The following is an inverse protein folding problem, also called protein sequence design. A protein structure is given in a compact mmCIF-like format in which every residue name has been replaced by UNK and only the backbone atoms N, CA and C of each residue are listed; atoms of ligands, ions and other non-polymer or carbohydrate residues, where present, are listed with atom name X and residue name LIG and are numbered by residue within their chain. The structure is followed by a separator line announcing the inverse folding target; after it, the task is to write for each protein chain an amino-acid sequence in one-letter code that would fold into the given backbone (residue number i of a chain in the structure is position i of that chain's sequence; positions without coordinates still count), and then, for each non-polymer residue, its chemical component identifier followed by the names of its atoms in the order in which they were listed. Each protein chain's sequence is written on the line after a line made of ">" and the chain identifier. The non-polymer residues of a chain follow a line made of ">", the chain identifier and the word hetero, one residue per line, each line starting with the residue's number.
data_IF_585445291563
#
_entry.id   IF_585445291563
#
_cell.length_a   1.000
_cell.length_b   1.000
_cell.length_c   1.000
_cell.angle_alpha   90.00
_cell.angle_beta   90.00
_cell.angle_gamma   90.00
#
_symmetry.space_group_name_H-M   'P 1'
#
loop_
_entity.id
_entity.type
_entity.pdbx_description
1 polymer ?
#
# COMPACT_ATOMS: atom_id res chain seq x y z
N UNK A 1 7.60 -3.81 12.36
CA UNK A 1 7.83 -5.15 12.48
C UNK A 1 9.26 -6.13 11.95
N UNK A 2 9.36 -5.41 10.85
CA UNK A 2 10.44 -5.61 10.23
C UNK A 2 11.23 -4.86 9.78
N UNK A 3 13.06 -5.02 10.43
CA UNK A 3 13.67 -3.85 10.43
C UNK A 3 15.10 -4.55 9.17
N UNK A 4 15.24 -3.86 8.40
CA UNK A 4 16.65 -4.12 7.48
C UNK A 4 18.04 -3.47 8.08
N UNK A 5 18.48 -3.51 7.79
CA UNK A 5 19.91 -3.29 8.14
C UNK A 5 20.22 -1.78 7.64
N UNK A 6 19.89 -1.12 8.78
CA UNK A 6 19.99 0.74 8.25
C UNK A 6 21.86 0.89 8.39
N UNK A 7 22.33 0.38 8.96
CA UNK A 7 24.18 0.95 9.25
C UNK A 7 24.37 2.09 8.02
N UNK A 8 23.83 1.49 6.40
CA UNK A 8 24.93 2.46 5.41
C UNK A 8 23.63 3.64 5.43
N UNK A 9 22.47 3.10 5.43
CA UNK A 9 21.61 4.49 5.36
C UNK A 9 21.32 5.38 6.56
N UNK A 10 22.01 4.92 7.34
CA UNK A 10 21.94 5.47 8.96
C UNK A 10 23.58 6.61 8.76
N UNK A 11 24.41 5.96 7.46
CA UNK A 11 26.10 7.14 7.86
C UNK A 11 25.77 7.66 6.63
N UNK A 12 24.73 7.43 5.43
CA UNK A 12 24.32 9.01 4.47
C UNK A 12 23.56 9.49 4.85
N UNK A 13 22.64 9.29 5.72
CA UNK A 13 22.09 10.12 6.44
C UNK A 13 22.79 11.27 7.38
N UNK A 14 23.53 10.62 8.31
CA UNK A 14 24.76 11.61 8.83
C UNK A 14 25.61 12.91 8.80
N UNK A 15 25.96 11.75 7.32
CA UNK A 15 27.14 12.61 5.60
C UNK A 15 26.03 14.01 5.58
N UNK A 16 24.90 13.89 5.08
CA UNK A 16 23.99 14.25 4.55
C UNK A 16 23.60 15.10 5.68
N UNK A 17 22.87 15.37 7.19
CA UNK A 17 23.04 16.30 8.23
C UNK A 17 24.35 16.90 8.08
N UNK A 18 25.48 16.72 8.14
CA UNK A 18 26.84 16.99 8.53
C UNK A 18 26.85 18.32 7.71
N UNK A 19 26.92 17.74 6.11
CA UNK A 19 26.24 19.30 4.80
C UNK A 19 25.56 20.03 5.34
N UNK A 20 24.36 20.08 5.88
CA UNK A 20 23.47 21.04 5.97
C UNK A 20 24.01 21.79 7.23
N UNK A 21 24.00 21.33 7.93
CA UNK A 21 25.20 21.75 9.59
C UNK A 21 25.94 22.83 9.16
N UNK A 22 26.93 22.10 7.78
CA UNK A 22 28.33 23.15 7.00
C UNK A 22 27.14 24.59 6.29
N UNK A 23 26.54 24.13 5.57
CA UNK A 23 25.94 24.85 4.68
C UNK A 23 25.11 26.19 5.83
N UNK A 24 24.17 25.65 6.92
CA UNK A 24 23.75 26.94 7.85
C UNK A 24 24.88 27.65 8.40
N UNK A 25 25.86 26.87 8.85
CA UNK A 25 26.87 27.79 9.30
C UNK A 25 27.33 29.01 8.28
N UNK A 26 27.55 28.35 7.38
CA UNK A 26 28.24 29.18 6.44
C UNK A 26 27.51 30.31 5.69
N UNK A 27 25.47 29.72 6.06
CA UNK A 27 24.77 31.32 5.75
C UNK A 27 24.56 32.11 6.81
N UNK A 28 24.81 31.19 7.96
CA UNK A 28 25.27 32.58 9.32
C UNK A 28 26.19 33.52 9.27
N UNK A 29 27.38 32.84 8.91
CA UNK A 29 28.48 33.75 8.42
C UNK A 29 28.01 35.19 7.52
N UNK A 30 27.90 34.96 6.14
CA UNK A 30 27.54 36.00 5.17
C UNK A 30 25.97 36.83 5.84
N UNK A 31 25.04 36.00 6.34
CA UNK A 31 24.36 36.84 6.92
C UNK A 31 24.64 37.60 8.13
N UNK A 32 25.74 37.60 8.38
CA UNK A 32 26.33 38.61 9.78
C UNK A 32 26.63 39.36 9.39
N UNK A 33 27.55 39.08 7.94
CA UNK A 33 28.51 40.10 6.68
C UNK A 33 27.26 40.78 6.36
N UNK A 34 26.16 40.43 5.78
CA UNK A 34 25.10 41.58 5.09
C UNK A 34 24.65 42.49 6.00
N UNK A 35 24.42 41.75 7.57
CA UNK A 35 23.74 43.07 8.44
C UNK A 35 24.91 44.46 8.30
N UNK A 36 26.55 43.67 8.95
CA UNK A 36 27.40 44.85 9.21
C UNK A 36 26.99 45.82 7.27
N UNK A 37 27.10 45.29 6.26
CA UNK A 37 26.97 46.13 5.40
C UNK A 37 25.90 47.31 5.30
N UNK A 38 24.44 46.19 5.17
CA UNK A 38 23.82 47.09 5.33
C UNK A 38 24.01 48.68 6.07
N UNK A 39 24.52 48.25 7.45
CA UNK A 39 24.65 49.59 8.22
C UNK A 39 25.55 50.19 7.89
N UNK A 40 26.63 49.97 7.27
CA UNK A 40 27.59 50.87 6.43
C UNK A 40 27.21 51.39 5.00
N UNK A 41 26.24 50.84 4.70
CA UNK A 41 25.48 51.77 3.58
C UNK A 41 24.42 52.90 4.05
N UNK A 42 23.58 52.30 5.03
CA UNK A 42 22.84 53.02 5.86
C UNK A 42 23.75 55.05 6.25
N UNK A 43 24.48 54.56 6.90
CA UNK A 43 25.87 55.16 7.14
C UNK A 43 26.26 56.43 5.64
N UNK A 44 26.44 55.61 4.44
CA UNK A 44 27.21 55.88 3.70
C UNK A 44 28.30 56.04 3.49
N UNK A 45 29.05 55.10 4.02
CA UNK A 45 30.15 54.58 4.05
C UNK A 45 30.83 53.27 2.60
N UNK A 46 30.04 53.16 1.97
CA UNK A 46 30.15 51.77 1.34
C UNK A 46 29.45 52.17 -0.36
N UNK A 47 29.49 51.65 -1.43
CA UNK A 47 28.68 51.85 -2.34
C UNK A 47 27.60 50.82 -3.04
N UNK A 48 26.67 51.30 -3.40
CA UNK A 48 25.32 50.55 -3.79
C UNK A 48 25.93 49.03 -4.28
N UNK A 49 27.12 49.35 -5.15
CA UNK A 49 27.57 47.36 -5.73
C UNK A 49 27.69 46.54 -5.07
N UNK A 50 28.41 47.37 -3.63
CA UNK A 50 28.77 46.48 -2.71
C UNK A 50 27.99 45.64 -1.75
N UNK A 51 26.94 46.43 -1.85
CA UNK A 51 25.59 46.25 -0.91
C UNK A 51 25.02 44.70 -1.90
N UNK A 52 24.88 45.13 -3.01
CA UNK A 52 24.26 44.31 -4.28
C UNK A 52 25.18 42.82 -4.36
N UNK A 53 26.42 42.59 -3.89
CA UNK A 53 26.84 41.63 -4.45
C UNK A 53 26.69 40.82 -2.73
N UNK A 54 26.86 41.28 -1.47
CA UNK A 54 26.91 40.74 -0.47
C UNK A 54 25.17 40.22 -0.50
N UNK A 55 24.25 40.96 -0.79
CA UNK A 55 22.22 40.28 -1.08
C UNK A 55 22.52 39.20 -1.86
N UNK A 56 23.49 38.85 -3.18
CA UNK A 56 23.58 38.11 -3.83
C UNK A 56 24.69 37.14 -3.39
N UNK A 57 25.31 37.25 -2.48
CA UNK A 57 26.08 35.82 -1.73
C UNK A 57 25.16 35.94 -0.41
N UNK A 58 24.06 36.39 -0.39
CA UNK A 58 23.11 35.96 1.35
C UNK A 58 22.15 35.04 0.08
N UNK A 59 21.53 35.13 -0.88
CA UNK A 59 20.73 34.88 -1.50
C UNK A 59 21.06 33.23 -2.10
N UNK A 60 22.65 33.75 -2.77
CA UNK A 60 23.20 31.91 -2.61
C UNK A 60 23.49 31.21 -1.53
N UNK A 61 23.90 31.57 -0.37
CA UNK A 61 24.02 30.69 0.72
C UNK A 61 22.56 30.26 1.21
N UNK A 62 21.64 30.82 1.18
CA UNK A 62 20.06 30.45 1.56
C UNK A 62 19.91 29.24 0.25
N UNK A 63 20.03 29.30 -0.88
CA UNK A 63 19.71 28.37 -1.45
C UNK A 63 20.39 27.17 -1.73
N UNK A 64 21.74 27.48 -0.71
CA UNK A 64 22.32 26.11 -0.90
C UNK A 64 22.42 24.96 0.71
N UNK A 65 21.54 25.87 1.32
CA UNK A 65 20.78 25.27 2.66
C UNK A 65 19.55 24.77 2.65
N UNK A 66 18.97 25.03 1.53
CA UNK A 66 17.78 24.65 0.92
C UNK A 66 18.16 23.17 0.05
N UNK A 67 19.04 23.60 -0.79
CA UNK A 67 19.59 22.10 -1.55
C UNK A 67 19.87 21.60 -0.63
N UNK A 68 20.65 21.31 0.56
CA UNK A 68 21.55 20.78 1.19
C UNK A 68 20.44 20.11 2.03
N UNK A 69 19.30 20.82 2.83
CA UNK A 69 17.75 20.12 3.12
C UNK A 69 17.10 18.98 2.42
N UNK A 70 16.97 19.79 1.25
CA UNK A 70 16.19 18.69 0.16
C UNK A 70 16.45 17.31 0.29
N UNK A 71 18.47 17.72 -0.12
CA UNK A 71 19.07 16.17 0.30
C UNK A 71 18.60 15.62 1.61
N UNK A 72 18.68 16.09 2.58
CA UNK A 72 18.61 15.60 3.47
C UNK A 72 17.42 14.69 3.69
N UNK A 73 16.30 15.69 3.33
CA UNK A 73 14.79 14.59 3.56
C UNK A 73 14.92 13.60 2.40
N UNK A 74 15.40 13.28 1.37
CA UNK A 74 15.89 12.11 0.72
C UNK A 74 16.25 11.37 1.21
N UNK A 75 17.58 11.33 1.90
CA UNK A 75 18.01 10.33 2.86
C UNK A 75 17.19 9.78 4.36
N UNK A 76 16.54 11.23 5.19
CA UNK A 76 15.68 10.59 6.02
C UNK A 76 14.70 9.54 5.55
N UNK A 77 14.21 9.98 4.11
CA UNK A 77 12.99 8.78 3.34
C UNK A 77 13.80 7.43 3.66
N UNK A 78 15.06 7.56 2.86
CA UNK A 78 15.70 6.22 2.85
C UNK A 78 16.02 5.62 3.56
N UNK A 79 16.19 6.42 5.18
CA UNK A 79 16.15 5.56 6.56
C UNK A 79 14.80 5.56 6.75
N UNK A 80 14.14 5.83 6.69
CA UNK A 80 12.50 5.42 7.14
C UNK A 80 12.01 4.18 6.77
N UNK A 81 12.54 4.04 5.15
CA UNK A 81 12.34 2.70 4.87
C UNK A 81 12.97 1.37 5.04
N UNK A 82 14.21 1.73 5.60
CA UNK A 82 14.32 0.44 6.64
C UNK A 82 13.52 -0.05 7.51
N UNK A 83 12.47 0.11 7.95
CA UNK A 83 11.44 0.18 9.15
C UNK A 83 10.17 0.10 8.93
N UNK A 84 10.00 -1.54 8.17
CA UNK A 84 9.08 -1.38 7.82
C UNK A 84 7.87 -2.03 8.68
N UNK A 85 7.02 -0.97 8.91
CA UNK A 85 5.61 -1.17 9.86
C UNK A 85 4.33 -1.67 9.26
N UNK A 86 3.06 -2.17 10.10
CA UNK A 86 2.32 -2.39 9.06
C UNK A 86 1.20 -1.70 8.72
N UNK A 87 0.45 -1.50 7.56
CA UNK A 87 -0.32 0.10 6.69
C UNK A 87 -1.57 -0.34 7.84
N UNK A 88 -1.66 -1.38 8.24
CA UNK A 88 -3.09 -2.07 9.09
C UNK A 88 -3.31 -2.88 9.44
N UNK A 89 -4.29 -2.77 10.86
CA UNK A 89 -4.17 -3.66 11.97
C UNK A 89 -4.54 -4.87 11.11
N UNK A 90 -4.17 -6.26 11.85
CA UNK A 90 -4.44 -7.72 11.12
C UNK A 90 -3.61 -8.91 11.63
N UNK A 91 -3.55 -10.17 11.42
CA UNK A 91 -2.92 -10.36 11.51
C UNK A 91 -1.87 -10.76 10.66
N UNK A 92 -0.73 -11.27 10.90
CA UNK A 92 0.29 -12.06 9.71
C UNK A 92 0.24 -13.45 9.40
N UNK A 93 -0.72 -13.21 7.98
CA UNK A 93 -0.55 -14.64 7.46
C UNK A 93 -0.04 -15.26 7.09
N UNK A 94 1.43 -14.76 6.30
CA UNK A 94 2.25 -15.37 5.65
C UNK A 94 3.50 -15.07 5.80
N UNK A 95 5.07 -15.34 6.42
CA UNK A 95 6.06 -14.39 6.84
C UNK A 95 6.83 -15.26 5.46
N UNK A 96 7.46 -14.91 4.67
CA UNK A 96 8.53 -15.62 3.06
C UNK A 96 9.26 -15.17 3.37
N UNK A 97 10.03 -14.74 4.42
CA UNK A 97 11.68 -14.46 4.68
C UNK A 97 11.17 -14.44 5.86
N UNK A 98 12.56 -15.25 6.19
CA UNK A 98 13.37 -14.98 7.51
C UNK A 98 14.59 -14.08 8.07
N UNK A 99 14.67 -13.98 9.22
CA UNK A 99 15.70 -12.92 10.06
C UNK A 99 16.95 -13.51 9.23
N UNK A 100 17.91 -12.57 8.79
CA UNK A 100 19.36 -12.92 8.36
C UNK A 100 19.38 -12.99 6.81
N UNK A 101 18.05 -12.73 6.14
CA UNK A 101 17.89 -13.39 4.56
C UNK A 101 17.72 -12.43 3.64
N UNK A 102 18.40 -11.99 2.82
CA UNK A 102 18.55 -10.62 1.98
C UNK A 102 16.70 -10.52 1.53
N UNK A 103 16.68 -9.56 1.60
CA UNK A 103 15.50 -8.73 1.76
C UNK A 103 15.76 -8.17 0.10
N UNK A 104 15.86 -9.24 -1.33
CA UNK A 104 15.50 -8.52 -2.60
C UNK A 104 14.45 -7.93 -3.11
N UNK A 105 14.36 -6.32 -3.55
CA UNK A 105 13.44 -5.76 -3.83
C UNK A 105 13.95 -4.73 -4.69
N UNK A 106 13.11 -4.47 -5.64
CA UNK A 106 13.71 -3.41 -6.33
C UNK A 106 12.49 -2.88 -7.29
N UNK A 107 12.51 -1.73 -7.55
CA UNK A 107 11.62 -0.84 -8.57
C UNK A 107 10.59 -1.48 -9.29
N UNK A 108 11.17 -2.85 -10.07
CA UNK A 108 11.14 -4.22 -11.12
C UNK A 108 10.28 -4.85 -10.15
N UNK A 109 10.72 -5.46 -9.31
CA UNK A 109 10.29 -6.74 -9.06
C UNK A 109 10.27 -6.59 -7.17
N UNK A 110 9.11 -6.24 -7.11
CA UNK A 110 8.89 -5.50 -5.12
C UNK A 110 8.64 -7.54 -4.53
N UNK A 111 9.68 -7.39 -4.27
CA UNK A 111 9.89 -9.00 -3.11
C UNK A 111 8.75 -8.69 -2.01
N UNK A 112 8.19 -9.22 -1.30
CA UNK A 112 6.99 -9.71 -0.62
C UNK A 112 7.34 -10.61 0.70
N UNK A 113 7.64 -9.64 1.38
CA UNK A 113 8.33 -9.82 3.02
C UNK A 113 7.39 -10.62 4.16
N UNK A 114 6.68 -9.78 3.85
CA UNK A 114 4.85 -10.61 4.69
C UNK A 114 3.88 -10.14 4.12
N UNK A 115 2.78 -10.92 4.61
CA UNK A 115 1.53 -11.08 4.19
C UNK A 115 0.87 -10.83 6.01
N UNK A 116 -0.14 -9.50 5.32
CA UNK A 116 -0.53 -9.07 6.79
C UNK A 116 -2.18 -9.08 6.22
N UNK A 117 -3.17 -9.82 6.97
CA UNK A 117 -4.81 -9.98 6.82
C UNK A 117 -5.64 -9.42 8.03
N UNK A 118 -6.66 -9.01 7.84
CA UNK A 118 -7.57 -8.42 8.47
C UNK A 118 -8.62 -9.82 8.49
N UNK A 119 -8.73 -10.66 9.77
CA UNK A 119 -9.76 -11.61 9.58
C UNK A 119 -10.94 -11.28 10.30
N UNK A 120 -11.25 -10.17 10.25
CA UNK A 120 -12.41 -9.47 10.62
C UNK A 120 -13.48 -9.68 9.40
N UNK A 121 -12.50 -9.77 8.16
CA UNK A 121 -13.35 -9.28 7.40
C UNK A 121 -12.80 -10.06 5.88
N UNK A 122 -13.97 -11.05 6.13
CA UNK A 122 -13.78 -12.24 4.73
C UNK A 122 -15.02 -12.48 3.79
N UNK A 123 -14.14 -12.43 2.59
CA UNK A 123 -15.12 -12.54 1.15
C UNK A 123 -14.63 -14.19 0.88
N UNK A 124 -15.64 -15.02 0.16
CA UNK A 124 -14.96 -15.73 -0.84
C UNK A 124 -15.12 -15.13 -2.51
N UNK A 125 -14.20 -16.31 -3.14
CA UNK A 125 -14.73 -15.23 -4.59
C UNK A 125 -14.63 -16.86 -5.28
N UNK A 126 -16.10 -16.77 -5.98
CA UNK A 126 -16.11 -17.74 -6.64
C UNK A 126 -16.57 -17.60 -8.15
N UNK A 127 -15.90 -18.52 -8.76
CA UNK A 127 -16.50 -18.37 -10.06
C UNK A 127 -17.34 -19.16 -10.86
N UNK A 128 -18.54 -18.04 -11.44
CA UNK A 128 -19.51 -18.71 -11.94
C UNK A 128 -19.79 -18.73 -13.42
N UNK A 129 -20.01 -19.24 -13.87
CA UNK A 129 -20.68 -19.46 -15.83
C UNK A 129 -21.21 -18.23 -15.91
N UNK A 130 -20.65 -17.38 -17.46
CA UNK A 130 -21.73 -16.62 -18.03
C UNK A 130 -23.19 -16.75 -17.44
N UNK A 131 -23.64 -18.05 -18.48
CA UNK A 131 -24.75 -17.77 -18.26
C UNK A 131 -25.82 -18.03 -16.87
N UNK A 132 -25.21 -18.33 -16.10
CA UNK A 132 -25.57 -18.16 -14.14
C UNK A 132 -25.65 -16.86 -14.06
N UNK A 133 -24.17 -16.04 -14.27
CA UNK A 133 -23.88 -14.77 -13.87
C UNK A 133 -24.69 -13.72 -13.89
N UNK A 134 -26.12 -13.71 -14.77
CA UNK A 134 -26.99 -12.84 -15.69
C UNK A 134 -28.21 -13.03 -14.48
N UNK A 135 -28.52 -13.77 -13.95
CA UNK A 135 -29.47 -14.01 -12.86
C UNK A 135 -28.96 -13.22 -11.63
N UNK A 136 -27.46 -13.38 -11.23
CA UNK A 136 -27.33 -13.23 -9.86
C UNK A 136 -27.17 -11.30 -9.78
N UNK A 137 -27.48 -11.27 -8.27
CA UNK A 137 -27.47 -9.92 -8.08
C UNK A 137 -26.92 -9.36 -6.86
N UNK A 138 -26.95 -7.95 -6.99
CA UNK A 138 -25.70 -7.30 -5.74
C UNK A 138 -26.75 -7.43 -4.16
N UNK A 139 -26.61 -8.44 -3.43
CA UNK A 139 -27.12 -8.39 -2.73
C UNK A 139 -27.84 -9.69 -1.87
N UNK A 140 -27.87 -10.27 -2.95
CA UNK A 140 -28.28 -11.91 -2.93
C UNK A 140 -27.86 -12.61 -1.97
N UNK A 141 -28.58 -13.35 -1.40
CA UNK A 141 -28.40 -14.79 -0.14
C UNK A 141 -27.14 -15.64 -0.43
N UNK A 142 -26.60 -16.08 0.18
CA UNK A 142 -25.84 -17.03 -0.12
C UNK A 142 -25.49 -17.95 0.85
N UNK A 143 -25.35 -19.21 0.96
CA UNK A 143 -24.92 -20.36 1.42
C UNK A 143 -23.72 -21.23 1.33
N UNK A 144 -22.91 -21.12 2.11
CA UNK A 144 -21.33 -20.88 1.80
C UNK A 144 -21.05 -22.28 3.16
N UNK A 145 -20.30 -23.39 1.96
CA UNK A 145 -19.96 -24.99 2.65
C UNK A 145 -18.54 -24.85 2.56
N UNK A 146 -17.81 -24.94 3.66
CA UNK A 146 -16.01 -24.63 3.52
C UNK A 146 -15.80 -26.22 3.51
N UNK A 147 -15.10 -26.40 2.77
CA UNK A 147 -14.37 -28.05 2.95
C UNK A 147 -13.70 -28.85 4.39
N UNK A 148 -13.17 -27.50 5.07
CA UNK A 148 -12.62 -28.06 6.17
C UNK A 148 -14.01 -27.61 7.59
N UNK A 149 -15.17 -27.41 7.65
CA UNK A 149 -16.13 -27.32 8.19
C UNK A 149 -17.23 -28.39 7.71
N UNK A 150 -17.32 -29.38 7.45
CA UNK A 150 -18.87 -30.28 5.99
C UNK A 150 -20.41 -30.21 7.13
N UNK A 151 -19.94 -29.89 8.58
CA UNK A 151 -21.37 -29.85 9.27
C UNK A 151 -21.58 -28.57 9.56
N UNK A 152 -21.39 -27.22 8.50
CA UNK A 152 -21.62 -26.12 9.20
C UNK A 152 -21.73 -25.09 7.70
N UNK A 153 -22.79 -24.54 8.05
CA UNK A 153 -23.32 -23.46 6.76
C UNK A 153 -23.34 -22.23 7.10
N UNK A 154 -22.02 -21.47 6.67
CA UNK A 154 -22.22 -20.14 6.37
C UNK A 154 -23.29 -19.22 6.01
N UNK A 155 -23.85 -17.78 6.63
CA UNK A 155 -24.42 -17.24 5.58
C UNK A 155 -23.28 -15.83 5.27
N UNK A 156 -24.09 -15.38 3.46
CA UNK A 156 -22.74 -14.47 2.92
C UNK A 156 -24.32 -13.80 2.13
N UNK A 157 -23.38 -12.52 1.39
CA UNK A 157 -24.28 -12.19 0.43
C UNK A 157 -23.25 -11.15 -0.60
N UNK A 158 -23.71 -11.30 -1.84
CA UNK A 158 -23.28 -11.11 -3.16
C UNK A 158 -22.83 -9.48 -2.79
N UNK A 159 -21.38 -9.39 -2.97
CA UNK A 159 -21.04 -8.26 -2.51
C UNK A 159 -20.33 -7.30 -4.12
N UNK A 160 -19.65 -8.16 -4.73
CA UNK A 160 -19.45 -7.32 -6.16
C UNK A 160 -19.24 -8.86 -6.95
N UNK A 161 -20.05 -8.54 -8.17
CA UNK A 161 -19.68 -9.03 -9.72
C UNK A 161 -18.62 -8.32 -10.21
N UNK A 162 -17.82 -8.90 -10.80
CA UNK A 162 -16.89 -8.97 -11.91
C UNK A 162 -17.43 -8.19 -13.53
N UNK A 163 -16.93 -7.25 -13.77
CA UNK A 163 -17.65 -6.54 -15.23
C UNK A 163 -17.02 -7.27 -16.07
N UNK A 164 -15.47 -7.82 -16.02
CA UNK A 164 -14.12 -8.84 -16.91
C UNK A 164 -14.51 -9.73 -16.68
N UNK A 165 -15.13 -10.79 -17.65
CA UNK A 165 -14.35 -12.14 -17.87
C UNK A 165 -13.11 -12.34 -17.44
N UNK A 166 -12.58 -13.90 -17.47
CA UNK A 166 -11.58 -14.07 -16.62
C UNK A 166 -11.43 -15.92 -17.80
N UNK A 167 -10.87 -15.89 -18.88
CA UNK A 167 -10.48 -16.69 -19.63
C UNK A 167 -9.81 -17.96 -19.12
N UNK A 168 -9.69 -18.88 -18.36
CA UNK A 168 -8.62 -19.65 -17.69
C UNK A 168 -8.48 -20.69 -18.49
N UNK A 169 -7.87 -20.16 -19.74
CA UNK A 169 -6.96 -21.21 -20.87
C UNK A 169 -7.06 -20.60 -22.26
N UNK A 170 -6.06 -20.03 -22.25
CA UNK A 170 -5.38 -19.76 -23.78
C UNK A 170 -4.69 -20.62 -24.57
N UNK A 171 -5.47 -21.80 -24.10
CA UNK A 171 -4.57 -23.16 -25.00
C UNK A 171 -5.73 -24.38 -24.66
N UNK A 172 -6.96 -24.41 -24.98
CA UNK A 172 -7.68 -25.42 -24.67
C UNK A 172 -8.75 -25.35 -25.37
N UNK A 173 -9.38 -26.30 -26.47
CA UNK A 173 -11.01 -26.41 -27.28
C UNK A 173 -11.53 -25.47 -26.52
N UNK A 174 -11.72 -26.00 -25.10
CA UNK A 174 -13.04 -25.35 -24.29
C UNK A 174 -13.11 -24.15 -24.06
N UNK A 175 -13.01 -23.62 -24.19
CA UNK A 175 -13.49 -21.94 -23.50
C UNK A 175 -13.96 -22.02 -23.05
N UNK A 176 -14.22 -21.95 -21.24
CA UNK A 176 -15.28 -21.42 -20.07
C UNK A 176 -14.74 -20.13 -19.91
N UNK A 177 -15.77 -19.47 -19.92
CA UNK A 177 -15.83 -17.89 -19.73
C UNK A 177 -16.99 -17.88 -18.49
N UNK A 178 -15.78 -17.16 -17.51
CA UNK A 178 -16.03 -17.52 -16.36
C UNK A 178 -16.20 -16.00 -15.56
N UNK A 179 -17.20 -15.34 -14.27
CA UNK A 179 -17.13 -13.90 -13.69
C UNK A 179 -16.42 -14.43 -12.01
N UNK A 180 -15.63 -13.73 -12.14
CA UNK A 180 -15.94 -13.59 -10.45
C UNK A 180 -16.90 -13.13 -9.88
N UNK A 181 -17.27 -13.74 -8.58
CA UNK A 181 -18.50 -12.77 -8.18
C UNK A 181 -17.41 -12.91 -6.15
N UNK A 182 -17.85 -11.82 -5.91
CA UNK A 182 -17.23 -11.85 -4.37
C UNK A 182 -18.61 -12.02 -3.12
N UNK A 183 -18.54 -12.82 -2.66
CA UNK A 183 -19.15 -13.17 -1.39
C UNK A 183 -18.88 -12.22 -0.26
N UNK A 184 -19.39 -11.51 0.68
CA UNK A 184 -19.16 -11.51 2.01
C UNK A 184 -19.38 -12.24 3.00
N UNK A 185 -18.79 -12.96 3.78
CA UNK A 185 -19.25 -13.84 4.99
C UNK A 185 -19.89 -12.69 5.96
N UNK A 186 -21.38 -12.93 6.41
CA UNK A 186 -21.77 -12.25 7.31
C UNK A 186 -20.95 -12.45 8.59
N UNK A 187 -20.95 -13.45 9.33
CA UNK A 187 -20.15 -13.68 10.77
C UNK A 187 -19.15 -14.83 10.21
N UNK A 188 -17.88 -14.51 9.73
CA UNK A 188 -16.77 -15.45 9.66
C UNK A 188 -16.28 -16.14 11.13
N UNK A 189 -16.39 -17.22 11.19
CA UNK A 189 -15.81 -17.49 12.67
C UNK A 189 -14.19 -17.62 12.68
N UNK A 190 -13.83 -17.82 13.94
CA UNK A 190 -12.25 -17.26 13.99
C UNK A 190 -11.20 -18.39 13.99
N UNK A 191 -12.00 -19.88 13.12
CA UNK A 191 -11.01 -20.36 12.50
C UNK A 191 -10.67 -20.36 11.14
N UNK A 192 -11.85 -19.56 10.74
CA UNK A 192 -11.51 -19.64 8.61
C UNK A 192 -10.13 -19.36 8.76
N UNK A 193 -9.00 -19.51 8.01
CA UNK A 193 -8.17 -19.05 7.37
C UNK A 193 -8.38 -18.36 5.88
N UNK A 194 -7.52 -18.19 5.21
CA UNK A 194 -7.30 -17.20 3.89
C UNK A 194 -6.79 -18.22 2.82
N UNK A 195 -7.39 -18.92 1.50
CA UNK A 195 -7.00 -19.83 1.16
C UNK A 195 -7.72 -21.18 1.10
N UNK A 196 -8.68 -21.08 1.79
CA UNK A 196 -9.73 -22.63 2.48
C UNK A 196 -10.44 -22.72 0.94
N UNK A 197 -10.50 -23.66 0.31
CA UNK A 197 -11.95 -23.78 -0.72
C UNK A 197 -13.25 -24.28 0.11
N UNK A 198 -14.09 -23.61 -0.89
CA UNK A 198 -15.39 -23.29 -0.35
C UNK A 198 -16.46 -23.81 -1.93
N UNK A 199 -17.60 -24.16 -1.17
CA UNK A 199 -18.66 -23.96 -2.32
C UNK A 199 -19.89 -23.74 -1.75
N UNK A 200 -19.93 -22.32 -2.67
CA UNK A 200 -21.50 -21.55 -2.67
C UNK A 200 -22.33 -21.68 -3.84
N UNK A 201 -23.80 -21.69 -2.54
CA UNK A 201 -25.39 -21.85 -3.06
C UNK A 201 -25.55 -20.59 -3.67
N UNK A 202 -25.48 -19.58 -4.28
CA UNK A 202 -26.21 -18.06 -4.19
C UNK A 202 -27.82 -18.38 -4.89
N UNK A 203 -28.40 -18.07 -4.13
CA UNK A 203 -30.05 -17.88 -4.05
C UNK A 203 -30.43 -16.86 -4.72
N UNK A 204 -30.61 -16.96 -5.93
CA UNK A 204 -31.19 -15.79 -6.78
C UNK A 204 -32.44 -15.16 -6.88
N UNK A 205 -33.41 -16.17 -6.61
CA UNK A 205 -34.36 -15.73 -6.31
C UNK A 205 -35.38 -16.97 -5.38
N UNK A 206 -36.19 -16.09 -4.78
CA UNK A 206 -37.45 -17.07 -3.45
C UNK A 206 -38.82 -17.08 -4.61
N UNK A 207 -39.57 -17.94 -4.74
CA UNK A 207 -41.12 -18.30 -5.05
C UNK A 207 -41.56 -18.32 -3.91
N UNK A 208 -42.33 -17.47 -3.46
CA UNK A 208 -43.14 -18.07 -2.33
C UNK A 208 -44.71 -18.43 -2.73
N UNK A 209 -45.62 -19.67 -1.70
CA UNK A 209 -46.61 -20.16 -2.58
C UNK A 209 -46.84 -20.74 -3.37
N UNK A 210 -45.95 -21.39 -4.15
CA UNK A 210 -46.04 -22.26 -5.60
C UNK A 210 -46.23 -23.62 -5.14
N UNK A 211 -46.93 -24.11 -6.34
CA UNK A 211 -47.12 -25.60 -6.01
C UNK A 211 -46.01 -26.37 -6.79
N UNK A 212 -45.33 -26.94 -6.21
CA UNK A 212 -44.26 -27.91 -7.24
C UNK A 212 -44.55 -29.04 -7.15
N UNK A 213 -44.31 -29.78 -8.20
CA UNK A 213 -44.21 -31.07 -8.75
C UNK A 213 -42.70 -31.81 -8.73
N UNK A 214 -42.53 -33.01 -8.11
CA UNK A 214 -41.36 -33.72 -8.22
C UNK A 214 -40.48 -33.98 -9.57
N UNK A 215 -39.85 -33.72 -9.99
CA UNK A 215 -39.39 -34.20 -11.58
C UNK A 215 -39.59 -35.21 -11.77
N UNK A 216 -39.78 -36.52 -11.16
CA UNK A 216 -39.51 -37.86 -11.25
C UNK A 216 -41.39 -38.07 -11.13
N UNK A 217 -41.77 -37.44 -11.75
CA UNK A 217 -43.54 -37.58 -11.61
C UNK A 217 -43.65 -37.04 -13.12
#
# INVERSE_FOLDING_TARGET
>A
LISIDKKQYQAAYDQTASQVKSSEANLKKIKSQMSRTETLYAQKLISKQELEQVEASYELATSQVEQARAALLSREDELSKTRLVAPKYGIVTSLTKEEGEMALGGMFNPGVLMTIADLGFMEVLVDVNENDVVTINIGDTTEIEIDAFPDTVFYGVVSEIAHTAQNLNMGSQQQVTNFKVKVKILEPPKRIRPGMSSTVNIISETIKNTISIPIQA
#
